data_IF_304112794494
#
_entry.id   IF_304112794494
#
_cell.length_a   1.000
_cell.length_b   1.000
_cell.length_c   1.000
_cell.angle_alpha   90.00
_cell.angle_beta   90.00
_cell.angle_gamma   90.00
#
_symmetry.space_group_name_H-M   'P 1'
#
loop_
_entity.id
_entity.type
_entity.pdbx_description
1 polymer ?
#
# COMPACT_ATOMS: atom_id res chain seq x y z
N UNK A 1 36.43 -55.47 7.58
CA UNK A 1 37.29 -56.17 6.31
C UNK A 1 36.56 -57.07 5.15
N UNK A 2 36.33 -56.39 3.82
CA UNK A 2 35.52 -56.97 2.98
C UNK A 2 35.62 -58.45 2.81
N UNK A 3 34.38 -59.26 2.12
CA UNK A 3 34.02 -58.78 1.09
C UNK A 3 32.09 -58.84 0.43
N UNK A 4 31.49 -58.57 -0.25
CA UNK A 4 30.60 -59.64 -0.89
C UNK A 4 30.13 -58.98 -2.32
N UNK A 5 30.62 -59.67 -3.58
CA UNK A 5 30.86 -59.37 -4.72
C UNK A 5 29.82 -60.85 -5.64
N UNK A 6 29.00 -60.16 -6.41
CA UNK A 6 28.52 -61.35 -7.31
C UNK A 6 28.36 -60.38 -8.32
N UNK A 7 28.14 -61.04 -9.42
CA UNK A 7 27.92 -60.48 -10.98
C UNK A 7 27.75 -61.59 -11.79
N UNK A 8 26.36 -61.19 -11.78
CA UNK A 8 25.94 -61.30 -13.79
C UNK A 8 25.72 -63.26 -14.35
N UNK A 9 24.33 -63.45 -14.91
CA UNK A 9 24.32 -64.10 -15.87
C UNK A 9 24.13 -65.05 -16.58
N UNK A 10 23.19 -65.84 -16.97
CA UNK A 10 22.30 -66.10 -18.18
C UNK A 10 22.30 -67.21 -18.50
N UNK A 11 21.19 -67.69 -18.95
CA UNK A 11 20.56 -68.74 -19.82
C UNK A 11 20.90 -70.07 -20.51
N UNK A 12 19.94 -70.41 -20.42
CA UNK A 12 19.13 -71.94 -21.83
C UNK A 12 17.74 -71.90 -21.14
N UNK A 13 17.32 -72.93 -22.24
CA UNK A 13 16.05 -72.19 -23.05
C UNK A 13 14.98 -73.58 -23.50
N UNK A 14 13.61 -73.63 -23.52
CA UNK A 14 12.83 -74.20 -24.16
C UNK A 14 11.38 -74.58 -23.90
N UNK A 15 10.06 -74.16 -24.14
CA UNK A 15 9.25 -75.14 -25.00
C UNK A 15 8.96 -75.86 -24.55
N UNK A 16 7.50 -76.84 -24.40
CA UNK A 16 6.25 -76.16 -24.82
C UNK A 16 5.13 -76.69 -24.67
N UNK A 17 4.41 -76.40 -23.86
CA UNK A 17 2.54 -76.44 -24.01
C UNK A 17 1.93 -78.01 -23.49
N UNK A 18 0.70 -77.69 -23.15
CA UNK A 18 -0.72 -79.04 -23.44
C UNK A 18 -1.36 -78.53 -21.65
N UNK A 19 -2.68 -77.40 -22.38
CA UNK A 19 -4.00 -78.43 -21.47
C UNK A 19 -4.35 -78.39 -20.13
N UNK A 20 -5.04 -77.85 -19.53
CA UNK A 20 -6.99 -77.62 -18.95
C UNK A 20 -7.16 -77.19 -17.95
N UNK A 21 -8.14 -76.26 -18.42
CA UNK A 21 -9.44 -75.85 -17.46
C UNK A 21 -9.88 -75.22 -16.13
N UNK A 22 -10.21 -74.27 -15.53
CA UNK A 22 -10.78 -73.73 -14.82
C UNK A 22 -10.97 -73.93 -13.47
N UNK A 23 -10.35 -72.70 -12.33
CA UNK A 23 -11.33 -72.42 -11.37
C UNK A 23 -11.27 -71.08 -10.77
N UNK A 24 -12.26 -70.41 -10.92
CA UNK A 24 -11.35 -68.48 -10.36
C UNK A 24 -10.93 -68.01 -9.25
N UNK A 25 -10.66 -67.37 -8.73
CA UNK A 25 -10.85 -66.49 -7.64
C UNK A 25 -10.16 -64.65 -7.91
N UNK A 26 -10.99 -63.74 -7.41
CA UNK A 26 -10.80 -61.92 -8.05
C UNK A 26 -9.85 -61.23 -7.10
N UNK A 27 -9.15 -60.56 -7.84
CA UNK A 27 -8.60 -59.79 -7.20
C UNK A 27 -9.03 -58.17 -7.74
N UNK A 28 -9.25 -57.16 -7.11
CA UNK A 28 -9.51 -55.92 -7.61
C UNK A 28 -8.19 -55.11 -6.67
N UNK A 29 -7.62 -54.25 -7.72
CA UNK A 29 -6.70 -53.40 -7.20
C UNK A 29 -6.35 -51.86 -7.72
N UNK A 30 -7.41 -51.28 -7.51
CA UNK A 30 -7.31 -49.81 -7.33
C UNK A 30 -6.72 -48.89 -6.16
N UNK A 31 -5.60 -48.12 -6.76
CA UNK A 31 -4.87 -47.94 -5.68
C UNK A 31 -5.88 -46.11 -5.14
N UNK A 32 -6.39 -45.89 -4.41
CA UNK A 32 -6.40 -44.59 -4.30
C UNK A 32 -5.12 -43.80 -3.72
N UNK A 33 -4.40 -42.95 -4.63
CA UNK A 33 -3.54 -42.01 -3.85
C UNK A 33 -4.09 -40.84 -3.02
N UNK A 34 -4.15 -41.54 -1.74
CA UNK A 34 -4.59 -39.95 -1.12
C UNK A 34 -4.08 -39.09 -0.42
N UNK A 35 -4.07 -37.83 -0.71
CA UNK A 35 -3.11 -36.92 -0.91
C UNK A 35 -3.76 -36.03 -0.09
N UNK A 36 -3.17 -35.85 1.37
CA UNK A 36 -2.95 -35.41 2.01
C UNK A 36 -2.74 -34.06 2.25
N UNK A 37 -3.43 -32.96 2.13
CA UNK A 37 -3.64 -31.54 2.16
C UNK A 37 -3.76 -30.86 3.70
N UNK A 38 -2.56 -30.42 4.46
CA UNK A 38 -2.59 -30.37 5.23
C UNK A 38 -3.82 -29.20 5.33
N UNK A 39 -4.97 -29.20 5.52
CA UNK A 39 -5.87 -28.23 6.11
C UNK A 39 -5.13 -27.61 7.44
N UNK A 40 -4.91 -25.89 6.79
CA UNK A 40 -4.30 -25.45 8.47
C UNK A 40 -5.72 -25.01 8.68
N UNK A 41 -5.57 -25.29 9.90
CA UNK A 41 -6.70 -25.02 10.88
C UNK A 41 -6.45 -23.48 10.96
N UNK A 42 -7.24 -22.45 10.48
CA UNK A 42 -7.12 -21.41 10.58
C UNK A 42 -7.56 -20.95 11.40
N UNK A 43 -7.02 -19.96 12.23
CA UNK A 43 -7.45 -19.67 13.99
C UNK A 43 -8.21 -18.49 13.38
N UNK A 44 -8.73 -17.60 12.61
CA UNK A 44 -9.51 -16.42 12.41
C UNK A 44 -10.47 -16.57 12.92
N UNK A 45 -11.18 -15.67 13.17
CA UNK A 45 -12.60 -15.36 14.05
C UNK A 45 -13.20 -15.05 13.05
N UNK A 46 -13.52 -15.52 11.71
CA UNK A 46 -14.21 -15.39 10.92
C UNK A 46 -14.25 -16.76 10.09
N UNK A 47 -15.14 -17.27 8.88
CA UNK A 47 -15.06 -18.21 8.26
C UNK A 47 -14.35 -17.87 6.83
N UNK A 48 -12.58 -18.41 6.66
CA UNK A 48 -12.00 -18.16 5.53
C UNK A 48 -12.76 -18.94 4.24
N UNK A 49 -13.15 -19.59 4.22
CA UNK A 49 -14.36 -20.01 3.19
C UNK A 49 -14.87 -19.01 2.22
N UNK A 50 -15.29 -17.69 3.46
CA UNK A 50 -16.39 -17.02 2.81
C UNK A 50 -15.46 -14.98 2.60
N UNK A 51 -14.17 -15.32 2.67
CA UNK A 51 -13.37 -14.36 2.86
C UNK A 51 -13.64 -13.75 1.47
N UNK A 52 -14.12 -12.05 0.63
CA UNK A 52 -14.51 -11.98 0.12
C UNK A 52 -13.69 -10.76 -0.41
N UNK A 53 -13.35 -9.67 0.61
CA UNK A 53 -12.33 -8.54 0.86
C UNK A 53 -11.04 -8.87 0.36
N UNK A 54 -10.07 -7.66 -0.17
CA UNK A 54 -8.33 -8.23 -0.10
C UNK A 54 -8.41 -8.40 1.32
N UNK A 55 -8.75 -7.55 2.43
CA UNK A 55 -8.61 -7.85 3.75
C UNK A 55 -8.74 -9.10 4.47
N UNK A 56 -9.78 -9.96 3.98
CA UNK A 56 -10.00 -11.05 4.57
C UNK A 56 -9.19 -12.11 3.45
N UNK A 57 -8.90 -12.28 2.53
CA UNK A 57 -8.12 -12.71 2.19
C UNK A 57 -6.82 -12.96 2.58
N UNK A 58 -6.35 -11.68 2.36
CA UNK A 58 -5.30 -11.29 3.32
C UNK A 58 -4.75 -12.43 4.76
N UNK A 59 -5.72 -11.60 5.81
CA UNK A 59 -5.86 -12.28 6.94
C UNK A 59 -6.16 -13.96 6.65
N UNK A 60 -6.65 -14.20 6.21
CA UNK A 60 -6.74 -16.13 5.70
C UNK A 60 -5.63 -16.87 5.08
N UNK A 61 -4.72 -15.88 4.85
CA UNK A 61 -3.85 -16.09 3.97
C UNK A 61 -2.78 -16.56 4.84
N UNK A 62 -2.74 -15.62 5.55
CA UNK A 62 -1.17 -15.76 6.51
C UNK A 62 -1.40 -16.04 7.85
N UNK A 63 -0.96 -16.85 8.24
CA UNK A 63 -0.87 -17.34 9.67
C UNK A 63 -1.06 -16.64 10.91
N UNK A 64 0.06 -15.45 10.60
CA UNK A 64 0.36 -14.49 11.77
C UNK A 64 -1.21 -13.61 11.85
N UNK A 65 -1.61 -13.42 10.59
CA UNK A 65 -2.88 -12.45 10.91
C UNK A 65 -4.31 -13.21 11.78
N UNK A 66 -4.49 -14.37 10.46
CA UNK A 66 -5.06 -15.28 10.95
C UNK A 66 -4.95 -15.63 12.24
N UNK A 67 -4.09 -15.24 13.60
CA UNK A 67 -4.26 -15.82 14.80
C UNK A 67 -4.26 -14.45 15.29
N UNK A 68 -3.93 -13.50 15.11
CA UNK A 68 -4.18 -12.15 15.85
C UNK A 68 -5.90 -11.68 15.60
N UNK A 69 -6.51 -12.32 14.17
CA UNK A 69 -8.06 -12.13 14.67
C UNK A 69 -8.51 -13.06 15.24
N UNK A 70 -7.93 -14.14 15.56
CA UNK A 70 -8.65 -14.92 16.30
C UNK A 70 -8.49 -14.90 18.05
N UNK A 71 -7.29 -13.79 17.61
CA UNK A 71 -7.05 -13.62 19.60
C UNK A 71 -7.95 -12.71 19.82
N UNK A 72 -8.14 -11.43 18.48
CA UNK A 72 -8.55 -10.50 18.72
C UNK A 72 -10.55 -10.94 19.01
N UNK A 73 -10.93 -12.07 18.61
CA UNK A 73 -12.38 -12.67 18.14
C UNK A 73 -12.43 -12.70 20.25
N UNK A 74 -11.46 -13.77 20.72
CA UNK A 74 -11.53 -13.83 22.03
C UNK A 74 -11.71 -12.73 22.96
N UNK A 75 -10.62 -11.93 23.07
CA UNK A 75 -10.53 -10.60 23.81
C UNK A 75 -11.68 -9.82 24.05
N UNK A 76 -12.14 -9.58 22.37
CA UNK A 76 -13.49 -8.90 22.46
C UNK A 76 -14.95 -9.63 23.00
N UNK A 77 -14.92 -11.17 23.13
CA UNK A 77 -16.05 -12.02 23.59
C UNK A 77 -15.24 -11.59 25.13
N UNK A 78 -14.74 -11.27 25.75
CA UNK A 78 -13.98 -11.16 27.07
C UNK A 78 -14.59 -10.09 27.87
N UNK A 79 -14.31 -8.98 26.73
CA UNK A 79 -15.09 -7.71 26.86
C UNK A 79 -15.95 -7.25 27.33
N UNK A 80 -16.96 -8.02 26.33
CA UNK A 80 -17.59 -7.77 26.44
C UNK A 80 -19.00 -8.68 27.58
N UNK A 81 -18.31 -9.87 27.98
CA UNK A 81 -18.67 -10.13 29.46
C UNK A 81 -17.96 -9.33 30.41
N UNK A 82 -17.10 -8.71 30.83
CA UNK A 82 -16.69 -7.86 31.87
C UNK A 82 -17.21 -6.54 32.10
N UNK A 83 -18.77 -6.17 30.23
CA UNK A 83 -19.50 -5.08 30.92
C UNK A 83 -18.74 -3.81 31.04
N UNK A 84 -20.24 -2.77 31.33
CA UNK A 84 -19.55 -1.47 31.35
C UNK A 84 -20.50 -0.89 30.29
N UNK A 85 -19.92 0.34 29.55
CA UNK A 85 -20.47 1.15 28.25
C UNK A 85 -20.81 -0.08 26.97
N UNK A 86 -21.37 -1.35 26.70
CA UNK A 86 -21.74 -2.19 25.80
C UNK A 86 -21.87 -1.45 24.21
N UNK A 87 -22.57 -0.57 24.12
CA UNK A 87 -22.91 0.09 23.08
C UNK A 87 -22.13 0.38 22.58
N UNK A 88 -20.84 2.05 23.17
CA UNK A 88 -20.26 2.72 23.10
C UNK A 88 -19.44 1.45 22.48
N UNK A 89 -19.01 0.67 23.15
CA UNK A 89 -17.93 -1.25 23.16
C UNK A 89 -17.98 -1.24 21.35
N UNK A 90 -19.29 -1.74 20.96
CA UNK A 90 -19.55 -2.14 20.03
C UNK A 90 -19.13 -1.23 19.16
N UNK A 91 -20.10 -0.05 19.24
CA UNK A 91 -19.66 0.96 18.40
C UNK A 91 -18.01 1.43 17.96
N UNK A 92 -17.33 1.28 19.15
CA UNK A 92 -15.73 1.41 18.53
C UNK A 92 -15.21 0.12 18.03
N UNK A 93 -16.06 -1.34 17.95
CA UNK A 93 -15.39 -2.38 17.31
C UNK A 93 -15.87 -2.28 15.85
N UNK A 94 -16.78 -1.46 15.73
CA UNK A 94 -17.45 -1.31 14.09
C UNK A 94 -16.61 -0.32 13.71
N UNK A 95 -16.26 0.89 14.41
CA UNK A 95 -15.26 1.79 14.19
C UNK A 95 -14.22 1.11 13.68
N UNK A 96 -13.49 0.37 14.44
CA UNK A 96 -11.98 -0.32 14.10
C UNK A 96 -12.06 -1.37 12.73
N UNK A 97 -13.38 -2.04 12.67
CA UNK A 97 -13.04 -2.68 11.70
C UNK A 97 -13.70 -2.45 10.24
N UNK A 98 -14.21 -0.92 10.05
CA UNK A 98 -13.89 -0.44 8.93
C UNK A 98 -12.60 0.51 8.89
N UNK A 99 -11.64 0.66 9.73
CA UNK A 99 -10.58 1.32 9.61
C UNK A 99 -9.56 0.05 9.19
N UNK A 100 -9.95 -0.88 9.71
CA UNK A 100 -8.98 -1.94 9.20
C UNK A 100 -8.98 -2.46 8.21
N UNK A 101 -9.97 -2.42 7.53
CA UNK A 101 -10.34 -2.90 5.85
C UNK A 101 -9.64 -1.73 5.30
N UNK A 102 -9.02 -0.90 5.34
CA UNK A 102 -8.63 0.32 4.62
C UNK A 102 -6.95 -0.23 4.18
N UNK A 103 -6.64 -1.37 5.09
CA UNK A 103 -5.01 -1.52 4.92
C UNK A 103 -5.32 -2.59 3.66
N UNK A 104 -6.29 -2.88 3.40
CA UNK A 104 -6.69 -3.78 2.26
C UNK A 104 -5.49 -4.94 2.35
N UNK A 105 -4.64 -5.31 1.17
CA UNK A 105 -3.78 -6.33 1.47
C UNK A 105 -2.56 -5.93 2.04
N UNK A 106 -2.27 -5.27 2.85
CA UNK A 106 -1.39 -4.54 3.44
C UNK A 106 -0.61 -5.30 4.92
N UNK A 107 -0.22 -6.56 4.84
CA UNK A 107 0.25 -7.05 5.99
C UNK A 107 0.60 -6.80 7.76
N UNK A 108 1.62 -5.35 7.41
CA UNK A 108 2.16 -4.91 7.78
C UNK A 108 1.16 -3.75 8.36
N UNK A 109 0.62 -2.97 8.11
CA UNK A 109 -1.27 -2.01 8.34
C UNK A 109 -1.84 -2.70 8.99
N UNK A 110 -2.20 -4.22 8.55
CA UNK A 110 -2.92 -5.30 9.71
C UNK A 110 -2.40 -5.72 10.91
N UNK A 111 -1.28 -6.29 10.76
CA UNK A 111 -0.71 -6.60 11.96
C UNK A 111 -0.68 -5.86 13.20
N UNK A 112 -0.44 -4.45 12.75
CA UNK A 112 -0.52 -3.42 13.61
C UNK A 112 -1.68 -3.40 14.30
N UNK A 113 -2.65 -2.98 13.41
CA UNK A 113 -4.04 -2.59 13.48
C UNK A 113 -4.57 -3.59 14.66
N UNK A 114 -4.45 -4.85 14.65
CA UNK A 114 -4.54 -5.64 15.42
C UNK A 114 -4.32 -5.33 16.44
N UNK A 115 -2.73 -5.82 16.61
CA UNK A 115 -2.41 -5.48 18.00
C UNK A 115 -2.20 -3.84 18.86
N UNK A 116 -2.63 -3.14 18.31
CA UNK A 116 -3.50 -2.12 18.62
C UNK A 116 -4.70 -2.40 19.54
N UNK A 117 -5.62 -2.98 18.49
CA UNK A 117 -6.86 -3.28 19.28
C UNK A 117 -6.93 -4.36 20.23
N UNK A 118 -5.76 -5.18 20.06
CA UNK A 118 -5.71 -6.47 21.12
C UNK A 118 -5.37 -5.78 22.46
N UNK A 119 -3.91 -4.66 22.53
CA UNK A 119 -3.73 -3.94 23.59
C UNK A 119 -5.18 -3.05 24.14
N UNK A 120 -5.83 -2.65 23.61
CA UNK A 120 -7.11 -1.28 23.98
C UNK A 120 -8.25 -2.55 24.71
N UNK A 121 -8.64 -3.45 23.87
CA UNK A 121 -9.55 -4.54 24.28
C UNK A 121 -9.12 -5.26 26.28
N UNK A 122 -7.74 -5.57 26.14
CA UNK A 122 -7.13 -5.60 27.13
C UNK A 122 -6.47 -4.96 28.40
N UNK A 123 -6.83 -3.92 28.20
CA UNK A 123 -6.61 -2.86 29.16
C UNK A 123 -5.22 -2.77 29.52
N UNK A 124 -4.55 -3.60 28.40
CA UNK A 124 -2.88 -3.68 27.96
C UNK A 124 -2.42 -2.37 27.54
N UNK A 125 -2.36 -0.96 27.64
CA UNK A 125 -1.48 -0.44 26.63
C UNK A 125 -0.18 -0.63 26.13
N UNK A 126 -0.41 -0.51 24.64
CA UNK A 126 0.72 -0.52 24.22
C UNK A 126 2.19 -0.02 24.66
N UNK A 127 3.46 -0.45 25.09
CA UNK A 127 4.13 -0.25 25.59
C UNK A 127 4.69 1.25 25.36
N UNK A 128 5.15 2.42 26.29
CA UNK A 128 4.93 3.99 26.21
C UNK A 128 6.37 3.89 25.50
N UNK A 129 7.25 2.73 25.35
CA UNK A 129 8.56 2.77 24.52
C UNK A 129 8.64 1.83 23.40
N UNK A 130 7.36 1.82 22.57
CA UNK A 130 7.68 0.91 21.63
C UNK A 130 7.59 1.61 19.94
N UNK A 131 9.44 1.31 20.70
CA UNK A 131 9.88 1.18 19.35
C UNK A 131 9.91 0.50 17.86
N UNK A 132 9.45 -1.09 18.74
CA UNK A 132 9.24 -2.02 17.74
C UNK A 132 7.89 -2.31 17.18
N UNK A 133 7.61 -1.72 16.22
CA UNK A 133 6.36 -1.64 15.23
C UNK A 133 6.66 -1.33 13.96
N UNK A 134 5.76 -1.17 12.89
CA UNK A 134 5.85 0.03 11.66
C UNK A 134 5.00 1.52 12.05
N UNK A 135 5.85 2.37 11.58
CA UNK A 135 5.33 3.54 11.53
C UNK A 135 5.47 4.06 10.21
N UNK A 136 4.66 4.99 9.80
CA UNK A 136 4.03 5.84 8.08
C UNK A 136 4.16 7.55 8.88
N UNK A 137 4.64 7.35 7.32
CA UNK A 137 5.19 9.03 7.02
C UNK A 137 4.06 10.01 7.27
N UNK A 138 3.36 11.18 8.07
CA UNK A 138 2.62 11.43 8.38
C UNK A 138 2.91 12.47 7.58
N UNK A 139 2.73 12.17 6.07
CA UNK A 139 2.35 13.15 4.65
C UNK A 139 0.90 13.58 4.69
N UNK A 140 0.77 14.64 3.98
CA UNK A 140 0.06 15.26 3.61
C UNK A 140 -0.68 14.89 2.00
N UNK A 141 0.46 14.98 1.39
CA UNK A 141 0.21 14.31 -0.20
C UNK A 141 0.57 12.91 -0.03
N UNK A 142 -0.51 11.83 -0.72
CA UNK A 142 -0.14 10.64 -1.04
C UNK A 142 1.12 10.40 -2.10
N UNK A 143 1.78 11.11 -3.31
CA UNK A 143 2.92 11.02 -3.76
C UNK A 143 4.11 10.82 -2.91
N UNK A 144 4.49 11.43 -1.64
CA UNK A 144 5.59 11.42 -0.51
C UNK A 144 4.88 10.15 0.06
N UNK A 145 5.52 9.41 0.47
CA UNK A 145 5.52 7.71 1.37
C UNK A 145 6.65 7.38 1.89
N UNK A 146 6.65 6.92 3.48
CA UNK A 146 7.71 5.97 4.07
C UNK A 146 7.27 5.27 5.24
N UNK A 147 7.79 3.88 5.11
CA UNK A 147 7.63 2.98 6.03
C UNK A 147 8.59 2.40 6.64
N UNK A 148 8.74 2.67 8.21
CA UNK A 148 10.06 2.84 9.19
C UNK A 148 9.52 1.17 9.95
N UNK A 149 10.47 0.48 9.96
CA UNK A 149 10.03 -0.64 10.81
C UNK A 149 11.10 -0.69 11.58
N UNK A 150 11.26 -0.96 12.93
CA UNK A 150 11.88 -1.34 14.08
C UNK A 150 11.82 -2.55 14.55
N UNK A 151 12.55 -3.82 14.68
CA UNK A 151 12.81 -5.20 15.52
C UNK A 151 13.95 -5.08 16.04
N UNK A 152 14.01 -6.29 16.96
CA UNK A 152 14.94 -6.20 18.30
C UNK A 152 14.35 -5.58 19.46
N UNK A 153 15.35 -5.56 20.66
CA UNK A 153 15.01 -5.44 21.86
C UNK A 153 15.87 -4.31 22.41
N UNK A 154 14.86 -3.23 22.73
CA UNK A 154 15.72 -1.93 23.74
C UNK A 154 17.12 -2.58 23.81
N UNK A 155 18.45 -2.23 24.34
CA UNK A 155 18.57 -0.38 23.47
C UNK A 155 19.10 -0.95 22.28
N UNK A 156 19.17 -2.44 21.95
CA UNK A 156 19.82 -2.93 20.07
C UNK A 156 18.22 -3.04 19.42
N UNK A 157 18.18 -2.12 18.57
CA UNK A 157 16.89 -2.34 17.65
C UNK A 157 17.81 -2.49 16.14
N UNK A 158 17.08 -3.21 15.02
CA UNK A 158 17.49 -2.96 14.04
C UNK A 158 16.16 -2.59 13.19
N UNK A 159 16.46 -1.30 12.20
CA UNK A 159 15.26 -0.79 11.34
C UNK A 159 15.53 -1.04 9.84
N UNK A 160 14.92 -1.14 9.06
CA UNK A 160 13.89 -1.09 7.67
C UNK A 160 13.40 -0.13 7.78
N UNK A 161 13.54 0.92 6.65
CA UNK A 161 12.99 1.99 6.09
C UNK A 161 13.13 2.41 4.93
N UNK A 162 11.85 2.53 4.77
CA UNK A 162 11.73 2.61 2.85
C UNK A 162 11.01 4.28 2.21
N UNK A 163 11.05 4.40 1.52
CA UNK A 163 10.57 6.03 0.88
C UNK A 163 10.00 6.18 -0.34
N UNK A 164 8.65 7.09 -0.49
CA UNK A 164 8.99 6.85 -1.86
C UNK A 164 8.60 8.28 -2.17
N UNK A 165 8.85 9.28 -3.61
CA UNK A 165 8.60 10.52 -4.06
C UNK A 165 8.13 10.41 -5.58
N UNK A 166 6.39 10.09 -5.58
CA UNK A 166 5.85 9.57 -6.74
C UNK A 166 6.66 8.67 -7.35
N UNK A 167 7.31 8.07 -8.28
CA UNK A 167 7.74 6.66 -9.19
C UNK A 167 8.99 6.22 -8.51
N UNK A 168 9.79 7.50 -8.18
CA UNK A 168 11.12 7.11 -6.97
C UNK A 168 11.16 6.14 -5.87
N UNK A 169 11.94 5.23 -5.52
CA UNK A 169 11.75 4.65 -4.26
C UNK A 169 13.56 4.45 -3.98
N UNK A 170 13.59 4.34 -2.06
CA UNK A 170 14.65 3.90 -1.71
C UNK A 170 14.05 3.27 -0.26
N UNK A 171 15.49 2.53 -0.20
CA UNK A 171 15.53 1.47 1.07
C UNK A 171 16.62 1.91 1.66
N UNK A 172 16.66 2.00 3.33
CA UNK A 172 17.97 1.42 4.04
C UNK A 172 17.59 0.86 5.25
N UNK A 173 18.62 0.38 5.61
CA UNK A 173 18.25 -0.46 6.92
C UNK A 173 19.74 -0.68 7.64
N UNK A 174 19.65 -0.78 9.29
CA UNK A 174 20.72 -0.78 9.92
C UNK A 174 20.52 -1.14 11.32
N UNK A 175 21.51 -1.19 12.11
CA UNK A 175 21.11 -1.63 13.67
C UNK A 175 21.43 0.22 14.60
N UNK A 176 20.68 -0.04 15.65
CA UNK A 176 20.96 1.03 16.31
C UNK A 176 20.86 1.07 17.50
N UNK A 177 21.72 1.89 18.50
CA UNK A 177 21.49 1.38 20.04
C UNK A 177 21.01 2.58 20.51
N UNK A 178 19.92 2.28 21.39
CA UNK A 178 18.79 3.76 21.74
C UNK A 178 19.60 4.60 22.82
N UNK A 179 19.73 5.55 23.18
CA UNK A 179 19.88 6.07 24.20
C UNK A 179 18.92 6.84 24.67
N UNK A 180 17.96 6.43 25.54
CA UNK A 180 17.05 6.42 26.19
C UNK A 180 15.53 7.08 25.02
N UNK A 181 15.36 8.06 24.63
CA UNK A 181 14.37 7.93 23.48
C UNK A 181 14.82 8.49 22.02
N UNK A 182 15.90 8.14 21.86
CA UNK A 182 16.51 8.47 20.65
C UNK A 182 17.73 7.68 20.32
N UNK A 183 17.70 7.52 18.77
CA UNK A 183 18.96 6.44 18.52
C UNK A 183 19.67 7.35 17.33
N UNK A 184 20.71 6.90 16.65
CA UNK A 184 21.39 7.59 15.24
C UNK A 184 22.25 6.40 14.70
N UNK A 185 22.11 6.20 13.57
CA UNK A 185 22.45 5.58 12.09
C UNK A 185 23.22 6.29 11.49
N UNK A 186 24.41 6.05 11.60
CA UNK A 186 25.53 6.61 10.60
C UNK A 186 26.23 5.76 9.39
N UNK A 187 26.16 5.92 8.17
CA UNK A 187 27.14 5.27 7.34
C UNK A 187 27.46 6.26 6.22
N UNK A 188 28.80 6.48 6.12
CA UNK A 188 29.62 6.93 5.32
C UNK A 188 29.16 8.54 5.39
N UNK A 189 28.34 9.38 4.39
CA UNK A 189 27.48 10.53 4.30
C UNK A 189 26.48 10.38 4.72
N UNK A 190 25.33 9.56 4.97
CA UNK A 190 24.36 9.72 5.43
C UNK A 190 24.28 8.89 6.63
N UNK A 191 23.17 9.86 7.86
CA UNK A 191 23.06 10.24 8.90
C UNK A 191 21.32 9.97 9.63
N UNK A 192 20.59 9.39 9.96
CA UNK A 192 19.45 9.15 10.38
C UNK A 192 19.46 9.24 12.07
N UNK A 193 18.42 10.32 12.43
CA UNK A 193 18.24 10.71 14.01
C UNK A 193 17.40 10.26 13.81
N UNK A 194 16.64 9.48 15.33
CA UNK A 194 15.45 9.14 15.26
C UNK A 194 15.09 9.20 16.50
N UNK A 195 13.90 9.69 16.56
CA UNK A 195 13.69 10.75 18.16
C UNK A 195 12.22 10.07 18.51
N UNK A 196 12.19 9.38 19.62
CA UNK A 196 10.41 8.93 19.77
C UNK A 196 9.33 10.18 20.83
N UNK A 197 8.76 10.63 20.17
CA UNK A 197 8.06 11.53 21.31
C UNK A 197 6.49 11.46 21.56
N UNK A 198 6.32 10.49 22.34
CA UNK A 198 4.80 9.59 22.51
C UNK A 198 4.36 8.72 21.44
N UNK A 199 3.42 9.01 20.47
CA UNK A 199 2.78 8.06 19.65
C UNK A 199 3.95 8.83 18.21
N UNK A 200 5.03 9.27 18.28
CA UNK A 200 5.28 9.44 17.05
C UNK A 200 7.09 9.38 16.74
N UNK A 201 7.31 8.90 15.96
CA UNK A 201 9.22 8.63 15.80
C UNK A 201 9.58 10.06 14.49
N UNK A 202 10.28 10.75 15.25
CA UNK A 202 10.83 11.85 14.29
C UNK A 202 12.08 10.96 13.78
N UNK A 203 12.33 11.30 12.43
CA UNK A 203 13.34 11.22 11.51
C UNK A 203 13.97 12.62 11.22
N UNK A 204 15.49 12.50 11.57
CA UNK A 204 15.61 13.98 10.64
C UNK A 204 17.09 13.25 9.75
N UNK A 205 17.45 13.46 8.46
CA UNK A 205 18.12 12.84 7.50
C UNK A 205 19.20 13.92 8.00
N UNK A 206 20.54 13.50 7.65
CA UNK A 206 21.68 14.51 7.44
C UNK A 206 22.39 14.08 6.41
N UNK A 207 23.11 14.70 5.12
CA UNK A 207 23.14 14.28 3.61
C UNK A 207 22.00 14.29 3.13
N UNK A 208 22.49 14.04 1.60
CA UNK A 208 21.47 13.95 -0.05
C UNK A 208 20.68 12.70 0.16
N UNK A 209 19.75 12.91 -0.74
CA UNK A 209 19.13 11.68 -0.89
C UNK A 209 19.47 10.20 -1.46
N UNK A 210 21.13 11.10 -2.65
CA UNK A 210 21.61 9.63 -3.09
C UNK A 210 22.56 9.30 -2.07
N UNK A 211 22.88 10.23 -0.98
CA UNK A 211 24.36 9.69 -0.01
C UNK A 211 23.30 8.83 1.04
N UNK A 212 22.05 8.54 1.28
CA UNK A 212 21.34 7.78 1.74
C UNK A 212 21.07 6.51 1.08
N UNK A 213 21.28 6.38 0.01
CA UNK A 213 20.78 5.28 -0.75
C UNK A 213 19.26 5.32 -1.16
N UNK A 214 18.95 6.80 -1.16
CA UNK A 214 17.34 7.26 -1.68
C UNK A 214 17.55 7.48 -2.74
N UNK A 215 16.50 7.37 -3.38
CA UNK A 215 16.34 7.51 -4.78
C UNK A 215 16.25 9.10 -5.41
N UNK A 216 15.93 9.59 -6.44
CA UNK A 216 16.31 10.99 -6.52
C UNK A 216 14.85 11.26 -5.90
N UNK A 217 15.14 12.36 -5.22
CA UNK A 217 14.38 13.13 -4.47
C UNK A 217 13.37 12.61 -3.27
N UNK A 218 13.88 11.56 -3.18
CA UNK A 218 13.66 10.41 -2.03
C UNK A 218 14.23 10.87 -0.86
N UNK A 219 13.14 11.75 0.04
CA UNK A 219 13.79 12.04 1.59
C UNK A 219 13.76 11.33 3.10
N UNK A 220 14.58 10.27 3.79
CA UNK A 220 14.07 9.78 5.02
C UNK A 220 12.93 10.82 6.13
N UNK A 221 13.47 12.17 6.13
CA UNK A 221 13.17 12.60 7.10
C UNK A 221 11.72 13.27 6.95
N UNK A 222 10.99 13.47 8.45
CA UNK A 222 9.67 13.53 8.41
C UNK A 222 9.12 12.71 10.02
N UNK A 223 7.90 13.04 10.21
CA UNK A 223 7.13 12.54 11.18
C UNK A 223 6.58 11.22 10.78
N UNK A 224 6.92 10.02 11.88
CA UNK A 224 6.33 8.56 11.65
C UNK A 224 5.45 8.75 12.88
N UNK A 225 4.10 8.01 12.35
CA UNK A 225 3.02 7.91 12.96
C UNK A 225 2.57 6.49 12.91
N UNK A 226 1.71 6.14 13.70
CA UNK A 226 1.16 4.78 13.81
C UNK A 226 0.37 4.28 12.69
N UNK A 227 -0.26 3.20 12.35
CA UNK A 227 -1.05 3.00 11.50
C UNK A 227 -2.75 3.13 11.86
N UNK A 228 -2.95 3.41 12.73
CA UNK A 228 -4.25 3.98 13.67
C UNK A 228 -3.89 5.47 13.54
N UNK A 229 -3.06 6.30 13.47
CA UNK A 229 -3.14 7.74 13.33
C UNK A 229 -3.15 8.21 11.55
N UNK A 230 -2.38 7.41 10.74
CA UNK A 230 -2.42 7.74 9.08
C UNK A 230 -3.67 7.49 9.17
N UNK A 231 -4.12 5.70 9.31
CA UNK A 231 -5.17 5.52 8.55
C UNK A 231 -7.20 6.61 9.42
N UNK A 232 -6.62 7.40 10.83
CA UNK A 232 -7.24 8.25 11.23
C UNK A 232 -7.56 9.61 10.20
N UNK A 233 -6.31 9.93 9.42
CA UNK A 233 -6.54 11.14 8.17
C UNK A 233 -7.56 11.00 7.33
N UNK A 234 -8.10 12.03 6.70
CA UNK A 234 -9.07 12.14 5.60
C UNK A 234 -8.12 11.55 4.80
N UNK A 235 -8.58 11.06 3.86
CA UNK A 235 -8.00 10.53 2.05
C UNK A 235 -8.04 12.49 1.47
N UNK A 236 -6.98 12.38 0.94
CA UNK A 236 -6.27 13.99 0.39
C UNK A 236 -7.49 13.94 -0.69
N UNK A 237 -7.54 15.35 -1.06
CA UNK A 237 -8.48 15.88 -1.75
C UNK A 237 -7.29 17.02 -2.43
N UNK A 238 -8.31 17.78 -3.48
CA UNK A 238 -7.40 18.97 -4.50
C UNK A 238 -7.41 20.09 -3.83
N UNK A 239 -8.31 20.49 -2.42
CA UNK A 239 -7.85 21.44 -1.48
C UNK A 239 -6.98 21.07 -0.46
N UNK A 240 -6.69 20.19 0.02
CA UNK A 240 -5.83 19.84 1.05
C UNK A 240 -4.23 19.22 -0.11
N UNK A 241 -4.52 19.41 -0.69
CA UNK A 241 -3.02 19.39 -2.33
C UNK A 241 -3.17 20.83 -2.39
N UNK A 242 -3.81 22.18 -2.13
CA UNK A 242 -3.81 23.05 -2.78
C UNK A 242 -3.83 23.82 -4.21
N UNK A 243 -4.41 22.66 -4.82
CA UNK A 243 -4.59 22.65 -6.34
C UNK A 243 -5.96 23.69 -6.68
N UNK A 244 -6.75 23.36 -5.37
CA UNK A 244 -8.03 24.18 -5.59
C UNK A 244 -8.20 25.05 -4.26
N UNK A 245 -8.47 26.51 -4.46
CA UNK A 245 -8.64 27.28 -3.29
C UNK A 245 -9.93 26.89 -2.59
N UNK A 246 -10.47 26.58 -2.05
CA UNK A 246 -12.10 25.76 -1.58
C UNK A 246 -12.70 24.86 -1.81
N UNK A 247 -13.53 24.70 -1.07
CA UNK A 247 -14.59 23.83 -1.33
C UNK A 247 -15.71 23.50 -2.16
N UNK A 248 -15.93 24.84 -2.96
CA UNK A 248 -17.09 25.23 -3.78
C UNK A 248 -16.12 24.59 -5.24
N UNK A 249 -15.04 25.33 -5.26
CA UNK A 249 -14.23 24.39 -6.33
C UNK A 249 -14.15 23.11 -6.52
N UNK A 250 -13.79 22.29 -5.38
CA UNK A 250 -13.53 21.33 -4.89
C UNK A 250 -14.94 19.90 -5.65
N UNK A 251 -16.07 20.76 -5.07
CA UNK A 251 -17.17 20.11 -5.51
C UNK A 251 -17.52 20.21 -6.90
N UNK A 252 -17.05 21.60 -7.67
CA UNK A 252 -17.00 21.56 -9.00
C UNK A 252 -16.43 20.48 -9.75
N UNK A 253 -15.08 20.62 -9.14
CA UNK A 253 -14.02 19.48 -10.02
C UNK A 253 -14.47 17.74 -9.88
N UNK A 254 -15.11 17.82 -8.48
CA UNK A 254 -15.79 16.38 -8.36
C UNK A 254 -16.69 15.63 -9.65
N UNK A 255 -17.41 16.90 -9.30
CA UNK A 255 -18.26 16.64 -11.15
C UNK A 255 -17.82 16.69 -11.93
N UNK A 256 -17.04 17.56 -12.54
CA UNK A 256 -16.23 17.76 -13.91
C UNK A 256 -15.77 16.38 -14.01
N UNK A 257 -14.71 16.13 -13.06
CA UNK A 257 -14.18 14.94 -13.27
C UNK A 257 -14.72 13.27 -13.09
N UNK A 258 -15.61 13.42 -12.09
CA UNK A 258 -16.18 12.06 -11.94
C UNK A 258 -15.24 10.72 -11.29
N UNK A 259 -15.06 9.92 -12.64
CA UNK A 259 -13.74 9.07 -12.10
C UNK A 259 -12.56 9.50 -12.26
N UNK A 260 -12.20 10.47 -12.84
CA UNK A 260 -11.17 11.00 -13.21
C UNK A 260 -10.52 11.92 -11.77
N UNK A 261 -11.40 12.33 -11.16
CA UNK A 261 -11.10 12.91 -9.78
C UNK A 261 -10.06 12.65 -9.41
N UNK A 262 -9.93 11.12 -8.76
CA UNK A 262 -8.43 10.32 -8.28
C UNK A 262 -7.33 10.44 -8.67
N UNK A 263 -7.66 10.29 -9.77
CA UNK A 263 -6.38 9.74 -11.21
C UNK A 263 -5.72 11.84 -10.93
N UNK A 264 -6.17 12.95 -10.81
CA UNK A 264 -5.87 14.14 -10.04
C UNK A 264 -4.93 14.31 -9.52
N UNK A 265 -5.25 13.91 -8.23
CA UNK A 265 -5.39 13.54 -6.76
C UNK A 265 -3.89 12.88 -6.51
N UNK A 266 -4.28 11.52 -7.50
CA UNK A 266 -2.61 10.80 -7.31
C UNK A 266 -1.62 11.63 -8.06
N UNK A 267 -1.76 12.52 -8.92
CA UNK A 267 -0.80 12.84 -10.25
C UNK A 267 0.03 14.34 -9.17
N UNK A 268 -0.80 14.82 -8.79
CA UNK A 268 -0.27 16.18 -7.55
C UNK A 268 0.82 15.37 -6.83
N UNK A 269 2.13 15.56 -7.37
CA UNK A 269 3.43 15.10 -6.67
C UNK A 269 4.22 16.12 -6.38
N UNK A 270 4.36 17.09 -8.02
CA UNK A 270 5.46 18.60 -8.24
C UNK A 270 4.34 19.29 -8.34
N UNK A 271 4.72 20.77 -8.64
CA UNK A 271 3.76 21.63 -9.26
C UNK A 271 4.81 22.72 -9.77
N UNK A 272 4.81 23.14 -10.57
CA UNK A 272 4.80 24.49 -11.34
C UNK A 272 4.34 24.84 -11.76
N UNK A 273 3.98 26.44 -11.44
CA UNK A 273 3.36 27.86 -12.49
C UNK A 273 3.81 27.89 -13.61
N UNK A 274 2.76 28.23 -14.63
CA UNK A 274 2.63 28.36 -15.93
C UNK A 274 2.17 29.54 -16.45
N UNK A 275 2.84 29.88 -17.88
CA UNK A 275 1.96 31.30 -18.15
C UNK A 275 0.44 30.92 -18.91
N UNK A 276 -0.29 32.16 -18.48
CA UNK A 276 -1.58 31.92 -19.11
C UNK A 276 -1.25 32.51 -20.69
N UNK A 277 -1.52 31.58 -21.63
CA UNK A 277 -1.40 32.02 -22.87
C UNK A 277 -2.59 32.48 -23.84
N UNK A 278 -3.65 32.45 -22.87
CA UNK A 278 -4.67 32.38 -23.60
C UNK A 278 -5.22 33.75 -22.97
N UNK A 279 -4.56 34.68 -22.02
CA UNK A 279 -5.11 35.71 -21.59
C UNK A 279 -6.50 35.97 -20.44
N UNK A 280 -6.67 34.50 -20.32
CA UNK A 280 -7.77 34.39 -19.22
C UNK A 280 -7.65 35.46 -17.84
N UNK A 281 -6.25 35.22 -17.60
CA UNK A 281 -6.28 35.90 -16.02
C UNK A 281 -6.33 34.81 -15.37
N UNK A 282 -6.17 33.49 -15.38
CA UNK A 282 -6.46 32.21 -14.68
C UNK A 282 -4.84 31.61 -14.16
N UNK A 283 -4.89 31.59 -12.53
CA UNK A 283 -3.94 30.80 -12.21
C UNK A 283 -3.35 29.42 -13.04
N UNK A 284 -2.18 29.37 -13.40
CA UNK A 284 -2.26 28.22 -13.76
C UNK A 284 -0.77 27.62 -13.07
N UNK A 285 -1.04 25.66 -12.93
CA UNK A 285 -0.52 24.92 -12.58
C UNK A 285 -0.17 23.79 -13.14
N UNK A 286 0.91 23.79 -13.71
CA UNK A 286 1.14 22.26 -14.33
C UNK A 286 1.99 21.14 -13.16
N UNK A 287 1.32 19.70 -13.21
CA UNK A 287 1.36 19.07 -12.13
C UNK A 287 1.95 17.84 -12.79
N UNK A 288 2.79 16.91 -12.01
CA UNK A 288 3.43 15.60 -12.66
C UNK A 288 4.01 14.79 -11.44
N UNK A 289 4.09 13.71 -11.74
CA UNK A 289 4.77 12.58 -10.85
C UNK A 289 6.24 12.44 -11.59
N UNK A 290 7.09 12.32 -10.56
CA UNK A 290 8.46 12.25 -10.54
C UNK A 290 8.75 10.92 -10.72
N UNK A 291 9.53 11.03 -12.07
CA UNK A 291 10.02 9.94 -12.81
C UNK A 291 8.89 8.67 -13.72
N UNK A 292 7.91 9.37 -13.77
CA UNK A 292 7.23 9.23 -14.77
C UNK A 292 6.07 10.26 -14.98
N UNK A 293 6.80 11.80 -15.59
CA UNK A 293 5.96 12.61 -16.04
C UNK A 293 5.07 12.58 -17.00
N UNK A 294 6.10 11.82 -18.01
CA UNK A 294 5.49 11.63 -20.05
C UNK A 294 3.61 10.81 -19.69
N UNK A 295 3.96 10.65 -18.43
CA UNK A 295 2.48 9.34 -18.42
C UNK A 295 1.74 9.85 -17.16
N UNK A 296 2.17 10.58 -16.38
CA UNK A 296 1.48 10.79 -15.16
C UNK A 296 1.63 12.43 -14.86
N UNK A 297 1.04 13.21 -15.52
CA UNK A 297 0.90 14.88 -15.46
C UNK A 297 -0.73 15.82 -16.07
N UNK A 298 -0.67 16.47 -15.22
CA UNK A 298 -1.76 17.37 -15.43
C UNK A 298 -1.61 18.68 -15.81
N UNK A 299 -2.26 19.50 -15.99
CA UNK A 299 -2.33 21.08 -15.70
C UNK A 299 -3.56 21.55 -15.31
N UNK A 300 -3.86 22.25 -14.38
CA UNK A 300 -4.84 22.96 -13.95
C UNK A 300 -4.88 24.45 -14.30
N UNK A 301 -5.90 25.54 -14.93
CA UNK A 301 -6.12 26.80 -14.66
C UNK A 301 -7.43 26.82 -14.16
N UNK A 302 -7.31 27.72 -13.30
CA UNK A 302 -8.22 28.28 -12.34
C UNK A 302 -8.79 29.70 -12.71
N UNK A 303 -9.95 30.08 -12.25
CA UNK A 303 -9.90 31.97 -12.53
C UNK A 303 -11.61 31.50 -11.53
N UNK A 304 -11.86 32.16 -10.14
CA UNK A 304 -13.14 32.11 -9.71
C UNK A 304 -13.50 30.90 -9.48
N UNK A 305 -14.76 30.64 -9.83
CA UNK A 305 -15.17 28.48 -10.38
C UNK A 305 -14.78 28.62 -11.59
N UNK A 306 -14.14 28.95 -12.43
CA UNK A 306 -13.85 28.34 -13.57
C UNK A 306 -12.38 27.24 -13.58
N UNK A 307 -12.88 26.39 -14.17
CA UNK A 307 -11.96 25.45 -14.14
C UNK A 307 -11.41 25.13 -15.65
N UNK A 308 -10.17 24.72 -15.84
CA UNK A 308 -9.89 24.12 -17.36
C UNK A 308 -8.92 22.84 -16.63
N UNK A 309 -9.21 21.92 -16.85
CA UNK A 309 -8.30 21.20 -16.66
C UNK A 309 -7.41 19.67 -18.09
N UNK A 310 -6.19 19.88 -18.23
CA UNK A 310 -5.81 18.80 -19.04
C UNK A 310 -5.05 17.60 -17.90
N UNK A 311 -5.64 16.44 -18.49
CA UNK A 311 -4.71 15.33 -17.40
C UNK A 311 -4.38 14.41 -18.18
N UNK A 312 -3.27 13.64 -18.25
CA UNK A 312 -2.73 12.65 -18.60
C UNK A 312 -3.95 11.25 -18.15
N UNK A 313 -4.35 10.45 -19.16
CA UNK A 313 -4.73 9.28 -18.27
C UNK A 313 -4.38 7.84 -19.68
N UNK A 314 -4.72 6.54 -18.81
CA UNK A 314 -4.13 5.41 -19.22
C UNK A 314 -5.72 4.97 -20.26
N UNK A 315 -5.88 4.79 -21.46
CA UNK A 315 -6.79 3.84 -21.81
C UNK A 315 -7.03 2.69 -21.47
N UNK A 316 -8.31 2.12 -22.34
CA UNK A 316 -8.52 0.34 -21.71
C UNK A 316 -7.44 -0.51 -22.31
N UNK A 317 -6.28 0.41 -23.01
CA UNK A 317 -5.16 -0.59 -23.92
C UNK A 317 -4.00 -0.40 -23.66
N UNK A 318 -3.65 1.06 -22.25
CA UNK A 318 -2.80 1.55 -21.53
C UNK A 318 -1.97 2.40 -22.51
N UNK A 319 -2.76 2.73 -23.60
CA UNK A 319 -1.93 3.91 -24.13
C UNK A 319 -2.74 5.41 -23.73
N UNK A 320 -0.78 6.07 -23.51
CA UNK A 320 -1.63 7.29 -22.50
C UNK A 320 -2.16 8.27 -23.33
N UNK A 321 -3.19 9.50 -22.84
CA UNK A 321 -3.70 10.38 -23.83
C UNK A 321 -3.82 11.55 -23.05
N UNK A 322 -4.42 12.95 -23.70
CA UNK A 322 -4.89 13.50 -22.62
C UNK A 322 -6.23 13.64 -22.65
N UNK A 323 -6.82 13.57 -21.36
CA UNK A 323 -8.04 13.93 -21.28
C UNK A 323 -8.47 15.57 -21.14
N UNK A 324 -9.63 16.28 -21.19
CA UNK A 324 -9.45 18.23 -21.20
C UNK A 324 -10.96 18.51 -20.64
N UNK A 325 -11.06 18.79 -19.94
CA UNK A 325 -11.84 19.15 -18.94
C UNK A 325 -12.03 20.80 -18.75
N UNK A 326 -13.34 21.53 -18.72
CA UNK A 326 -14.19 22.84 -18.38
C UNK A 326 -15.50 22.78 -18.32
N UNK A 327 -15.48 23.61 -16.69
CA UNK A 327 -17.29 24.04 -16.71
C UNK A 327 -17.65 25.28 -17.10
N UNK A 328 -16.31 25.86 -18.16
CA UNK A 328 -17.17 26.83 -19.13
C UNK A 328 -16.96 26.93 -20.20
N UNK A 329 -19.04 27.63 -20.30
CA UNK A 329 -19.66 26.89 -21.67
C UNK A 329 -18.91 27.71 -22.82
N UNK A 330 -17.86 28.18 -23.43
CA UNK A 330 -17.31 28.65 -24.27
C UNK A 330 -16.33 27.83 -24.48
N UNK A 331 -15.56 27.00 -23.63
CA UNK A 331 -14.24 26.38 -23.51
C UNK A 331 -14.56 24.89 -23.37
N UNK A 332 -15.87 24.46 -23.46
CA UNK A 332 -16.24 23.13 -23.41
C UNK A 332 -15.82 22.04 -24.64
N UNK A 333 -15.69 22.59 -25.95
CA UNK A 333 -15.32 22.22 -26.96
C UNK A 333 -13.75 22.12 -27.35
N UNK A 334 -13.59 23.33 -26.80
CA UNK A 334 -11.94 24.37 -27.06
C UNK A 334 -11.05 24.22 -26.45
N UNK A 335 -9.83 23.12 -27.03
CA UNK A 335 -8.65 23.11 -25.46
C UNK A 335 -7.97 24.89 -25.51
N UNK A 336 -7.77 25.23 -24.49
CA UNK A 336 -7.28 26.39 -24.23
C UNK A 336 -5.39 26.69 -24.88
N UNK A 337 -4.84 27.18 -25.67
CA UNK A 337 -3.65 27.26 -26.00
C UNK A 337 -2.36 27.01 -24.74
N UNK A 338 -3.06 27.51 -23.83
CA UNK A 338 -2.20 27.25 -22.49
C UNK A 338 -2.21 25.88 -22.28
N UNK A 339 -2.98 24.97 -22.49
CA UNK A 339 -3.37 23.53 -22.25
C UNK A 339 -2.81 22.68 -23.26
N UNK A 340 -3.02 23.48 -24.60
CA UNK A 340 -2.36 22.37 -25.94
C UNK A 340 -0.96 22.89 -25.78
N UNK A 341 -0.60 23.64 -25.20
CA UNK A 341 1.11 24.08 -25.52
C UNK A 341 2.39 23.33 -24.55
N UNK A 342 1.04 23.30 -23.13
CA UNK A 342 1.32 21.99 -21.95
C UNK A 342 1.38 20.53 -22.53
N UNK A 343 0.83 20.15 -23.47
CA UNK A 343 0.06 19.00 -23.82
C UNK A 343 1.91 18.60 -25.04
N UNK A 344 1.40 19.35 -26.13
CA UNK A 344 2.39 19.89 -26.83
C UNK A 344 4.22 19.58 -26.58
N UNK A 345 4.62 20.34 -25.32
CA UNK A 345 5.88 19.83 -24.83
C UNK A 345 6.23 18.53 -23.97
N UNK A 346 5.11 17.83 -23.84
CA UNK A 346 5.25 16.52 -22.95
C UNK A 346 5.39 15.34 -24.33
N UNK A 347 4.01 15.56 -25.48
CA UNK A 347 4.11 14.88 -26.48
C UNK A 347 3.02 15.47 -27.54
N UNK A 348 3.06 16.04 -28.40
CA UNK A 348 2.34 16.45 -29.52
C UNK A 348 1.56 15.62 -30.10
N UNK A 349 1.93 14.28 -29.82
CA UNK A 349 1.06 12.65 -30.50
C UNK A 349 -0.08 12.46 -29.91
N UNK A 350 -0.51 12.48 -28.58
CA UNK A 350 -0.67 12.17 -27.98
C UNK A 350 -2.57 12.37 -28.50
N UNK A 351 -3.04 11.46 -28.32
CA UNK A 351 -4.76 11.61 -28.58
C UNK A 351 -5.32 12.40 -27.17
N UNK A 352 -5.50 13.60 -28.01
CA UNK A 352 -6.67 14.30 -27.01
C UNK A 352 -8.54 14.13 -27.13
N UNK A 353 -8.79 13.98 -25.60
CA UNK A 353 -10.04 13.37 -25.61
C UNK A 353 -11.41 14.86 -24.90
N UNK A 354 -11.69 15.68 -25.56
CA UNK A 354 -12.20 16.31 -25.40
C UNK A 354 -13.82 16.33 -24.57
N UNK A 355 -13.91 16.31 -23.05
CA UNK A 355 -14.96 15.21 -21.74
C UNK A 355 -15.92 16.98 -22.04
N UNK A 356 -17.52 16.17 -22.26
CA UNK A 356 -18.48 17.30 -22.15
C UNK A 356 -19.03 17.29 -21.08
#
# INVERSE_FOLDING_TARGET
MILQNQLNARVKTAISAGDALHMRVRSVAAAALLTLLPAAAHAAGFDCAKAASPTEKTICADAALSKLDGDLAAAWKQALVKGGDTAALKAAQLKWLKQRDRCGADELCLGDRYRERLASLNGRPLAADRWQQTWYLDSGNPSFGGVLTFTGTAPRLHFELSGNNGANTGELGGDIELHGNSGTFSHDQCRLDFSLKGARVQVAQHGADGECGAGAGVVYSGDYVTASQMQAKPPADLVSLDVLANAQQNATAHKLLGADYQTLVDIVNYGAEARDLDGLNAHVTSYWVRGVATTNAAIVMRRGNDLWIGLLVFDAQSNVRMRYYSNVPAWKKTVPKTIQAWHDRLDKTLPVDVMQ
#
